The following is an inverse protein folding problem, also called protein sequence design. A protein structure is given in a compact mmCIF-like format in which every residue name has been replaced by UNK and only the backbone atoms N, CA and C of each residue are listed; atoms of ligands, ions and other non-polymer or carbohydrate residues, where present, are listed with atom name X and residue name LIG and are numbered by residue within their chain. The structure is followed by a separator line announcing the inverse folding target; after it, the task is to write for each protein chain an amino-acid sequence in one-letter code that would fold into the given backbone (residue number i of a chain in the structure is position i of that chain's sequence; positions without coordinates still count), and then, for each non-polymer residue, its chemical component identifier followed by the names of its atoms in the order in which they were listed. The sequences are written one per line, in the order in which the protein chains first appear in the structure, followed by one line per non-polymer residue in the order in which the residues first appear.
data_IF_102479391272
#
_entry.id   IF_102479391272
#
_cell.length_a   1.000
_cell.length_b   1.000
_cell.length_c   1.000
_cell.angle_alpha   90.00
_cell.angle_beta   90.00
_cell.angle_gamma   90.00
#
_symmetry.space_group_name_H-M   'P 1'
#
loop_
_entity.id
_entity.type
_entity.pdbx_description
1 polymer ?
#
# COMPACT_ATOMS: atom_id res chain seq x y z
N UNK A 1 17.03 -8.20 -10.83
CA UNK A 1 16.93 -6.62 -9.79
C UNK A 1 16.73 -7.57 -8.45
N UNK A 2 16.95 -6.63 -7.57
CA UNK A 2 16.63 -7.04 -5.90
C UNK A 2 15.09 -7.40 -5.74
N UNK A 3 14.44 -6.44 -7.10
CA UNK A 3 13.14 -6.33 -6.25
C UNK A 3 12.15 -6.78 -7.41
N UNK A 4 12.56 -7.77 -8.23
CA UNK A 4 11.96 -7.91 -9.75
C UNK A 4 10.40 -9.51 -8.98
N UNK A 5 11.47 -9.88 -7.91
CA UNK A 5 10.17 -11.01 -7.83
C UNK A 5 9.03 -10.76 -7.42
N UNK A 6 9.02 -9.22 -6.48
CA UNK A 6 7.79 -8.77 -5.80
C UNK A 6 7.34 -7.91 -6.84
N UNK A 7 7.91 -6.95 -7.67
CA UNK A 7 7.04 -6.85 -8.90
C UNK A 7 6.48 -7.40 -9.46
N UNK A 8 7.04 -8.82 -10.17
CA UNK A 8 6.10 -9.75 -11.04
C UNK A 8 5.67 -10.22 -10.41
N UNK A 9 5.02 -10.65 -8.59
CA UNK A 9 3.77 -10.56 -7.69
C UNK A 9 2.52 -9.80 -7.94
N UNK A 10 3.24 -8.73 -7.89
CA UNK A 10 1.66 -7.22 -8.04
C UNK A 10 1.51 -7.25 -9.33
N UNK A 11 2.44 -7.23 -10.09
CA UNK A 11 1.67 -7.47 -11.72
C UNK A 11 1.07 -8.55 -12.01
N UNK A 12 1.19 -9.65 -11.47
CA UNK A 12 0.55 -10.75 -12.03
C UNK A 12 -0.85 -10.57 -11.49
N UNK A 13 -1.23 -10.03 -10.35
CA UNK A 13 -2.28 -9.32 -9.63
C UNK A 13 -3.48 -8.32 -10.30
N UNK A 14 -3.55 -8.05 -10.54
CA UNK A 14 -4.72 -7.14 -11.82
C UNK A 14 -5.29 -6.51 -10.52
N UNK A 15 -5.83 -6.95 -9.78
CA UNK A 15 -6.73 -6.16 -8.98
C UNK A 15 -6.53 -5.33 -7.45
N UNK A 16 -4.88 -5.96 -7.54
CA UNK A 16 -3.93 -5.01 -6.13
C UNK A 16 -4.03 -3.57 -6.95
N UNK A 17 -3.99 -2.24 -6.55
CA UNK A 17 -3.64 -1.00 -6.77
C UNK A 17 -2.49 -0.77 -5.74
N UNK A 18 -1.72 -0.65 -5.90
CA UNK A 18 -0.32 -0.68 -5.03
C UNK A 18 -0.13 0.78 -4.79
N UNK A 19 0.17 1.29 -3.81
CA UNK A 19 0.59 2.76 -3.40
C UNK A 19 1.91 2.87 -2.15
N UNK A 20 3.16 3.22 -3.47
CA UNK A 20 4.40 3.06 -2.11
C UNK A 20 4.47 4.69 -1.61
N UNK A 21 4.39 4.59 -1.00
CA UNK A 21 3.94 6.23 -0.15
C UNK A 21 5.30 6.49 0.65
N UNK A 22 6.36 5.31 0.41
CA UNK A 22 7.65 6.15 1.22
C UNK A 22 8.27 7.21 0.80
N UNK A 23 8.22 6.80 -0.85
CA UNK A 23 8.78 7.98 -1.78
C UNK A 23 8.59 9.67 -1.39
N UNK A 24 7.37 9.54 -0.91
CA UNK A 24 6.82 11.17 -0.54
C UNK A 24 6.89 11.37 1.30
N UNK A 25 7.19 10.59 1.88
CA UNK A 25 7.29 10.90 3.45
C UNK A 25 9.18 10.79 3.59
N UNK A 26 9.88 9.63 2.64
CA UNK A 26 10.73 8.99 3.28
C UNK A 26 10.59 7.45 4.01
N UNK A 27 11.57 7.16 4.89
CA UNK A 27 11.68 6.20 5.74
C UNK A 27 11.59 6.52 7.17
N UNK A 28 10.31 5.97 7.52
CA UNK A 28 9.58 6.54 8.72
C UNK A 28 10.23 5.58 10.33
N UNK A 29 10.59 4.45 10.09
CA UNK A 29 11.34 3.52 10.83
C UNK A 29 10.11 2.65 11.32
N UNK A 30 9.66 2.94 12.85
CA UNK A 30 8.88 2.29 13.42
C UNK A 30 6.67 3.30 13.04
N UNK A 31 7.35 3.92 12.80
CA UNK A 31 6.40 5.34 12.51
C UNK A 31 5.44 4.39 10.90
N UNK A 32 5.91 3.92 10.06
CA UNK A 32 5.93 3.49 8.89
C UNK A 32 4.41 2.86 8.66
N UNK A 33 5.05 1.25 9.60
CA UNK A 33 3.31 0.35 9.47
C UNK A 33 2.66 0.88 9.93
N UNK A 34 2.11 2.39 11.33
CA UNK A 34 1.03 2.66 11.64
C UNK A 34 0.93 3.69 10.94
N UNK A 35 1.43 4.37 10.44
CA UNK A 35 1.11 5.16 9.03
C UNK A 35 0.08 4.81 7.81
N UNK A 36 0.73 3.37 7.22
CA UNK A 36 0.05 3.03 6.82
C UNK A 36 -1.48 2.14 6.87
N UNK A 37 -1.34 2.13 8.09
CA UNK A 37 -2.77 1.64 8.84
C UNK A 37 -3.69 2.87 8.63
N UNK A 38 -3.28 4.14 9.13
CA UNK A 38 -3.72 5.58 9.44
C UNK A 38 -4.62 6.02 7.87
N UNK A 39 -3.75 5.51 6.78
CA UNK A 39 -4.45 6.03 5.45
C UNK A 39 -5.08 4.55 4.41
N UNK A 40 -4.60 3.98 5.24
CA UNK A 40 -5.62 2.62 4.56
C UNK A 40 -6.98 2.92 5.54
N UNK A 41 -7.40 2.95 6.72
CA UNK A 41 -8.14 3.35 7.25
C UNK A 41 -9.38 4.89 6.88
N UNK A 42 -8.29 6.06 6.04
CA UNK A 42 -8.59 6.94 5.61
C UNK A 42 -9.40 6.36 4.43
N UNK A 43 -8.97 5.96 3.36
CA UNK A 43 -9.60 5.77 2.70
C UNK A 43 -10.57 4.58 2.34
N UNK A 44 -10.72 3.86 2.88
CA UNK A 44 -12.06 3.04 4.09
C UNK A 44 -13.29 4.27 4.05
N UNK A 45 -12.86 4.57 5.12
CA UNK A 45 -13.56 5.62 5.85
C UNK A 45 -14.66 6.54 4.91
N UNK A 46 -13.45 7.24 3.97
CA UNK A 46 -13.92 8.49 2.65
C UNK A 46 -14.00 8.27 1.32
N UNK A 47 -14.22 6.60 1.37
CA UNK A 47 -14.96 5.88 0.14
C UNK A 47 -13.84 6.24 -0.82
N UNK A 48 -12.71 6.76 -0.67
CA UNK A 48 -11.89 7.06 -2.02
C UNK A 48 -10.60 6.59 -1.47
N UNK A 49 -10.19 6.14 -3.32
CA UNK A 49 -8.55 5.69 -3.03
C UNK A 49 -7.54 6.82 -3.24
N UNK A 50 -6.56 6.55 -2.92
CA UNK A 50 -5.57 7.60 -3.61
C UNK A 50 -5.17 7.42 -4.99
N UNK A 51 -4.73 9.11 -5.53
CA UNK A 51 -4.25 9.10 -6.42
C UNK A 51 -3.31 8.25 -6.91
N UNK A 52 -2.70 7.76 -8.00
CA UNK A 52 -1.13 7.42 -8.02
C UNK A 52 -0.13 8.20 -7.39
N UNK A 53 0.75 7.82 -7.13
CA UNK A 53 1.99 8.82 -6.82
C UNK A 53 2.95 8.67 -7.71
N UNK A 54 3.14 7.66 -8.66
CA UNK A 54 3.86 7.52 -9.39
C UNK A 54 3.27 6.49 -10.64
N UNK A 55 2.65 7.49 -11.95
CA UNK A 55 2.20 7.41 -12.69
C UNK A 55 2.96 6.06 -13.77
N UNK A 56 4.32 6.11 -13.66
CA UNK A 56 4.84 4.89 -14.49
C UNK A 56 4.95 3.40 -13.78
N UNK A 57 4.86 3.55 -12.56
CA UNK A 57 4.72 2.29 -11.67
C UNK A 57 3.43 1.67 -11.38
N UNK A 58 2.63 2.55 -11.03
CA UNK A 58 1.25 2.01 -10.17
C UNK A 58 0.17 2.30 -10.63
N UNK A 59 -0.76 1.78 -10.84
CA UNK A 59 -1.94 1.17 -11.47
C UNK A 59 -3.37 2.47 -10.75
N UNK A 60 -3.94 2.71 -11.67
CA UNK A 60 -5.01 3.36 -11.16
C UNK A 60 -6.00 2.68 -10.30
N UNK A 61 -6.46 3.48 -9.59
CA UNK A 61 -7.68 1.98 -8.79
C UNK A 61 -9.44 2.71 -9.36
N UNK A 62 -9.77 2.46 -9.50
CA UNK A 62 -11.75 2.89 -9.70
C UNK A 62 -12.07 2.06 -9.02
N UNK A 63 -13.40 3.05 -8.52
CA UNK A 63 -14.40 3.03 -7.33
C UNK A 63 -13.97 2.85 -6.24
N UNK A 64 -14.47 2.31 -5.02
CA UNK A 64 -14.40 2.62 -3.72
C UNK A 64 -13.78 1.70 -3.05
N UNK A 65 -12.79 1.89 -2.25
CA UNK A 65 -12.32 0.43 -1.62
C UNK A 65 -13.11 0.01 -0.29
N UNK A 66 -12.85 -0.98 -0.55
CA UNK A 66 -14.10 -1.72 0.36
C UNK A 66 -13.16 -2.11 1.67
N UNK A 67 -12.14 -2.52 1.15
CA UNK A 67 -10.78 -3.54 1.90
C UNK A 67 -9.53 -2.71 1.32
N UNK A 68 -8.70 -2.44 2.24
CA UNK A 68 -7.31 -1.94 2.04
C UNK A 68 -6.29 -2.80 2.51
N UNK A 69 -5.38 -3.19 2.64
CA UNK A 69 -4.06 -4.01 3.01
C UNK A 69 -3.15 -2.74 3.49
N UNK A 70 -2.97 -2.46 4.71
CA UNK A 70 -1.33 -1.90 4.74
C UNK A 70 -0.22 -2.93 5.20
N UNK A 71 0.72 -3.37 4.71
CA UNK A 71 1.83 -3.48 4.65
C UNK A 71 3.13 -3.02 5.04
N UNK A 72 4.25 -4.09 5.26
CA UNK A 72 5.51 -3.51 6.49
C UNK A 72 6.27 -4.95 6.23
N UNK A 73 7.35 -4.61 5.12
CA UNK A 73 8.48 -5.11 5.03
C UNK A 73 10.09 -4.61 5.92
N UNK A 74 10.27 -5.95 6.89
CA UNK A 74 11.79 -5.17 8.35
C UNK A 74 12.90 -5.37 6.98
N UNK A 75 14.11 -4.55 7.21
CA UNK A 75 15.34 -4.92 6.55
C UNK A 75 15.62 -6.08 6.32
N UNK A 76 16.45 -6.92 8.13
CA UNK A 76 16.70 -8.09 8.23
C UNK A 76 15.36 -9.53 8.41
N UNK A 77 14.87 -8.60 9.18
CA UNK A 77 13.39 -9.60 9.92
C UNK A 77 12.61 -9.22 10.20
N UNK A 78 10.91 -9.56 10.11
CA UNK A 78 9.98 -9.39 10.63
C UNK A 78 9.20 -8.90 9.37
N UNK A 79 7.71 -9.12 9.00
CA UNK A 79 6.95 -8.78 8.24
C UNK A 79 5.58 -8.36 9.20
N UNK A 80 4.92 -7.19 8.36
CA UNK A 80 3.42 -7.02 8.90
C UNK A 80 2.72 -6.69 7.75
N UNK A 81 1.22 -7.19 8.28
CA UNK A 81 -0.05 -6.88 7.52
C UNK A 81 -0.96 -6.67 8.67
N UNK A 82 -2.04 -5.39 8.18
CA UNK A 82 -3.43 -5.71 8.72
C UNK A 82 -4.22 -5.46 7.26
N UNK A 83 -5.42 -6.31 7.51
CA UNK A 83 -6.77 -6.16 6.82
C UNK A 83 -7.34 -5.10 7.36
N UNK A 84 -7.71 -3.64 6.35
CA UNK A 84 -8.66 -2.30 7.17
C UNK A 84 -9.71 -2.53 5.71
N UNK A 85 -11.13 -2.84 6.69
CA UNK A 85 -12.45 -2.87 6.12
C UNK A 85 -13.19 -2.09 7.32
N UNK A 86 -14.02 -1.18 6.61
CA UNK A 86 -15.37 -0.68 7.08
C UNK A 86 -16.05 -2.05 7.94
N UNK A 87 -16.73 -1.26 9.59
CA UNK A 87 -17.31 -2.11 10.71
C UNK A 87 -19.18 -2.87 10.24
#
# INVERSE_FOLDING_TARGET
AATAAEKSALEANPAIAARGFSTLTGHMKEAQFPFAVALAALAVDRKAAYPVFDATVEKPFAGVPKTVLATAIGYHQFEGMALIKAA
#
